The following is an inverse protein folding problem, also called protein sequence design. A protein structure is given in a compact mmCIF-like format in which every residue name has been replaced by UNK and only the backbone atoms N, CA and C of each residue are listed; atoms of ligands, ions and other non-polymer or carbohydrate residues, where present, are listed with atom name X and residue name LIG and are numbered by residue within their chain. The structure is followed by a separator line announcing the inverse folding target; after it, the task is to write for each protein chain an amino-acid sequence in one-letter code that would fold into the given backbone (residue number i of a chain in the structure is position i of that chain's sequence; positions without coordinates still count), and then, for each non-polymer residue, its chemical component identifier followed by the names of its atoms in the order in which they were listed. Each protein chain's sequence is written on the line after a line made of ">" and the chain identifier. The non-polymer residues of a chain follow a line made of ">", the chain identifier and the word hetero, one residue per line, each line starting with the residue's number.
data_IF_602510044343
#
_entry.id   IF_602510044343
#
_cell.length_a   1.000
_cell.length_b   1.000
_cell.length_c   1.000
_cell.angle_alpha   90.00
_cell.angle_beta   90.00
_cell.angle_gamma   90.00
#
_symmetry.space_group_name_H-M   'P 1'
#
loop_
_entity.id
_entity.type
_entity.pdbx_description
1 polymer ?
#
# COMPACT_ATOMS: atom_id res chain seq x y z
N UNK A 1 -8.37 -34.37 -4.12
CA UNK A 1 -7.95 -32.59 -3.98
C UNK A 1 -8.64 -32.31 -4.47
N UNK A 2 -9.82 -31.56 -4.00
CA UNK A 2 -10.73 -30.50 -4.93
C UNK A 2 -9.95 -29.07 -4.47
N UNK A 3 -9.85 -28.24 -5.64
CA UNK A 3 -9.29 -26.87 -4.99
C UNK A 3 -10.06 -26.08 -4.56
N UNK A 4 -10.11 -25.29 -3.80
CA UNK A 4 -11.08 -23.90 -3.49
C UNK A 4 -11.86 -23.17 -4.33
N UNK A 5 -10.94 -23.28 -5.67
CA UNK A 5 -11.83 -23.17 -6.53
C UNK A 5 -13.10 -23.93 -7.26
N UNK A 6 -13.25 -25.17 -6.93
CA UNK A 6 -14.67 -25.86 -7.31
C UNK A 6 -15.25 -25.63 -6.54
N UNK A 7 -15.61 -25.16 -5.21
CA UNK A 7 -16.37 -24.80 -4.23
C UNK A 7 -17.01 -23.36 -3.85
N UNK A 8 -16.55 -22.77 -5.00
CA UNK A 8 -17.10 -21.71 -4.89
C UNK A 8 -18.33 -21.40 -6.10
N UNK A 9 -17.92 -21.80 -7.00
CA UNK A 9 -18.71 -21.91 -8.31
C UNK A 9 -20.30 -22.38 -7.50
N UNK A 10 -20.21 -23.04 -6.64
CA UNK A 10 -21.86 -23.56 -6.43
C UNK A 10 -22.58 -22.69 -5.52
N UNK A 11 -21.48 -22.08 -4.47
CA UNK A 11 -22.19 -20.83 -3.29
C UNK A 11 -22.93 -19.62 -3.80
N UNK A 12 -22.79 -18.94 -4.57
CA UNK A 12 -23.00 -17.97 -4.91
C UNK A 12 -22.40 -16.79 -4.10
N UNK A 13 -22.76 -15.60 -4.73
CA UNK A 13 -22.21 -14.46 -4.31
C UNK A 13 -21.24 -14.61 -2.47
N UNK A 14 -22.87 -14.59 -2.39
CA UNK A 14 -23.03 -14.91 -0.69
C UNK A 14 -21.83 -16.03 0.06
N UNK A 15 -21.74 -17.15 -0.56
CA UNK A 15 -21.14 -18.42 -0.20
C UNK A 15 -19.71 -17.46 -0.52
N UNK A 16 -19.78 -16.95 -1.70
CA UNK A 16 -17.75 -16.94 -1.77
C UNK A 16 -17.56 -15.68 -0.57
N UNK A 17 -18.43 -15.05 -0.01
CA UNK A 17 -18.07 -13.92 0.82
C UNK A 17 -17.67 -14.69 2.09
N UNK A 18 -19.15 -15.55 2.81
CA UNK A 18 -18.90 -16.65 3.69
C UNK A 18 -17.51 -17.27 3.96
N UNK A 19 -16.88 -17.73 2.70
CA UNK A 19 -15.74 -18.44 2.28
C UNK A 19 -14.31 -17.50 2.68
N UNK A 20 -14.99 -16.11 2.39
CA UNK A 20 -13.76 -15.38 3.09
C UNK A 20 -13.43 -15.13 4.30
N UNK A 21 -15.08 -14.74 5.03
CA UNK A 21 -14.91 -14.54 6.27
C UNK A 21 -14.30 -15.95 6.73
N UNK A 22 -14.72 -17.00 6.55
CA UNK A 22 -13.50 -17.95 7.08
C UNK A 22 -11.91 -17.89 7.35
N UNK A 23 -11.25 -17.32 6.29
CA UNK A 23 -10.17 -16.46 6.60
C UNK A 23 -9.12 -16.31 7.98
N UNK A 24 -8.93 -17.39 8.42
CA UNK A 24 -8.10 -16.29 9.47
C UNK A 24 -6.85 -15.75 9.21
N UNK A 25 -6.06 -14.89 8.77
CA UNK A 25 -4.95 -14.31 8.36
C UNK A 25 -4.07 -14.22 9.72
N UNK A 26 -2.80 -15.05 9.28
CA UNK A 26 -1.80 -15.27 10.54
C UNK A 26 -1.59 -14.08 11.03
N UNK A 27 -0.93 -13.49 11.99
CA UNK A 27 0.10 -12.54 12.60
C UNK A 27 1.05 -11.81 11.36
N UNK A 28 0.51 -10.85 11.26
CA UNK A 28 1.18 -9.96 10.43
C UNK A 28 2.82 -9.57 11.02
N UNK A 29 3.78 -10.36 10.44
CA UNK A 29 5.16 -10.55 10.72
C UNK A 29 5.78 -9.41 11.05
N UNK A 30 6.39 -9.50 12.41
CA UNK A 30 7.44 -8.60 12.67
C UNK A 30 8.16 -7.03 11.82
N UNK A 31 8.15 -6.14 11.59
CA UNK A 31 8.68 -5.13 11.23
C UNK A 31 10.30 -6.03 10.85
N UNK A 32 10.98 -5.86 9.80
CA UNK A 32 12.18 -5.84 9.44
C UNK A 32 13.35 -4.90 10.44
N UNK A 33 14.52 -5.57 10.85
CA UNK A 33 15.57 -4.66 11.37
C UNK A 33 15.89 -3.35 10.34
N UNK A 34 15.68 -3.36 9.06
CA UNK A 34 16.30 -2.61 8.09
C UNK A 34 15.81 -0.54 8.19
N UNK A 35 16.79 -0.06 8.41
CA UNK A 35 16.23 1.53 8.69
C UNK A 35 15.73 1.81 7.48
N UNK A 36 14.15 2.30 7.82
CA UNK A 36 13.51 3.33 6.79
C UNK A 36 14.80 4.19 5.85
N UNK A 37 14.32 4.76 4.60
CA UNK A 37 14.81 5.93 4.09
C UNK A 37 13.34 7.05 4.00
N UNK A 38 14.19 8.40 3.69
CA UNK A 38 13.09 9.15 3.58
C UNK A 38 11.94 9.11 3.34
N UNK A 39 10.74 9.99 4.43
CA UNK A 39 8.96 9.80 4.20
C UNK A 39 9.20 11.78 3.99
N UNK A 40 7.99 11.86 2.39
CA UNK A 40 8.01 12.95 1.87
C UNK A 40 6.48 13.09 2.81
N UNK A 41 5.72 14.05 3.46
CA UNK A 41 4.29 14.05 3.49
C UNK A 41 3.95 15.78 3.20
N UNK A 42 3.19 15.59 2.28
CA UNK A 42 2.18 16.53 1.31
C UNK A 42 1.11 16.50 1.41
N UNK A 43 0.32 17.76 1.12
CA UNK A 43 -1.02 17.87 1.07
C UNK A 43 -1.50 18.03 -0.63
N UNK A 44 -2.16 17.10 -1.35
CA UNK A 44 -2.63 17.31 -2.95
C UNK A 44 -4.27 17.28 -2.71
N UNK A 45 -4.17 18.76 -3.40
CA UNK A 45 -6.02 18.99 -3.19
C UNK A 45 -5.95 18.82 -1.40
N UNK A 46 -7.17 18.51 -0.65
CA UNK A 46 -7.81 17.71 0.33
C UNK A 46 -7.09 16.87 0.53
N UNK A 47 -6.33 15.83 0.22
CA UNK A 47 -5.62 14.70 0.36
C UNK A 47 -4.41 14.66 1.00
N UNK A 48 -3.84 14.21 2.19
CA UNK A 48 -2.52 13.74 2.58
C UNK A 48 -1.55 12.66 1.58
N UNK A 49 -0.42 13.25 0.89
CA UNK A 49 0.03 12.22 0.19
C UNK A 49 1.14 12.12 1.01
N UNK A 50 1.57 10.82 1.02
CA UNK A 50 2.62 10.34 1.69
C UNK A 50 3.60 9.15 0.94
N UNK A 51 4.93 9.97 0.96
CA UNK A 51 6.02 9.00 -0.12
C UNK A 51 7.41 8.79 0.28
N UNK A 52 7.11 7.16 0.64
CA UNK A 52 8.46 6.44 1.39
C UNK A 52 9.28 5.97 0.34
N UNK A 53 10.42 6.95 0.29
CA UNK A 53 11.47 6.42 -0.39
C UNK A 53 12.76 5.19 0.18
N UNK A 54 13.13 4.45 -1.10
CA UNK A 54 14.37 3.68 -0.28
C UNK A 54 15.81 4.12 0.18
N UNK A 55 16.51 4.00 1.16
CA UNK A 55 17.71 4.30 1.64
C UNK A 55 18.44 4.79 0.04
N UNK A 56 19.12 5.70 -0.07
CA UNK A 56 20.22 6.42 -1.30
C UNK A 56 19.28 6.59 -2.13
N UNK A 57 18.67 6.57 -2.00
CA UNK A 57 17.49 7.52 -3.91
C UNK A 57 18.63 8.60 -4.03
N UNK A 58 18.62 8.72 -5.45
CA UNK A 58 19.27 10.00 -6.29
C UNK A 58 18.14 9.92 -7.35
N UNK A 59 18.01 10.98 -7.58
CA UNK A 59 17.15 11.12 -8.91
C UNK A 59 15.62 10.40 -8.90
N UNK A 60 15.09 9.97 -10.16
CA UNK A 60 13.62 9.85 -10.21
C UNK A 60 13.80 8.49 -10.38
N UNK A 61 12.48 7.92 -9.23
CA UNK A 61 12.29 6.16 -9.28
C UNK A 61 11.14 6.03 -9.68
N UNK A 62 10.79 4.46 -9.85
CA UNK A 62 9.54 3.92 -10.18
C UNK A 62 8.69 4.13 -8.99
N UNK A 63 7.66 4.76 -9.05
CA UNK A 63 6.55 4.98 -7.59
C UNK A 63 5.59 3.85 -7.64
N UNK A 64 5.17 3.34 -6.84
CA UNK A 64 4.25 2.01 -6.37
C UNK A 64 3.26 3.16 -5.56
N UNK A 65 1.67 3.09 -5.98
CA UNK A 65 0.39 3.74 -5.23
C UNK A 65 0.16 2.43 -4.45
N UNK A 66 0.35 2.57 -3.17
CA UNK A 66 -0.22 1.63 -1.98
C UNK A 66 -1.23 2.41 -1.33
N UNK A 67 -2.65 1.47 -2.04
CA UNK A 67 -4.29 1.84 -1.59
C UNK A 67 -4.32 1.65 -0.33
N UNK A 68 -5.01 1.51 1.26
CA UNK A 68 -5.38 1.42 2.32
C UNK A 68 -6.88 1.09 2.08
N UNK A 69 -7.30 -0.27 2.93
CA UNK A 69 -8.55 -0.18 2.87
C UNK A 69 -9.36 -0.02 4.45
N UNK A 70 -10.39 -0.38 4.25
CA UNK A 70 -11.34 0.34 5.40
C UNK A 70 -10.54 0.75 6.53
N UNK A 71 -10.91 1.77 7.18
CA UNK A 71 -10.20 2.24 8.31
C UNK A 71 -8.96 2.92 8.51
N UNK A 72 -8.73 2.34 7.52
CA UNK A 72 -6.96 2.56 7.21
C UNK A 72 -6.67 4.27 6.80
N UNK A 73 -5.64 4.86 6.27
CA UNK A 73 -5.06 6.25 5.98
C UNK A 73 -3.89 6.45 5.20
N UNK A 74 -3.30 7.11 4.99
CA UNK A 74 -2.27 6.72 3.98
C UNK A 74 -1.10 6.93 5.04
N UNK A 75 -1.01 6.99 6.33
CA UNK A 75 -0.13 6.19 7.25
C UNK A 75 -0.21 4.81 7.02
N UNK A 76 -1.19 3.98 7.35
CA UNK A 76 -0.88 2.54 7.52
C UNK A 76 -0.41 1.88 6.75
N UNK A 77 0.46 1.97 5.53
CA UNK A 77 1.38 1.47 5.05
C UNK A 77 2.13 1.47 5.59
N UNK A 78 2.85 2.27 6.38
CA UNK A 78 4.39 2.67 6.94
C UNK A 78 4.30 2.43 8.53
N UNK A 79 3.21 2.96 9.20
CA UNK A 79 2.88 2.75 10.54
C UNK A 79 2.21 1.84 10.69
N UNK A 80 1.56 0.54 9.96
CA UNK A 80 0.84 -0.82 10.86
C UNK A 80 2.14 -1.81 9.96
N UNK A 81 1.96 -1.64 8.43
CA UNK A 81 3.02 -2.88 7.84
C UNK A 81 4.06 -2.33 7.39
N UNK A 82 4.73 -1.04 7.68
CA UNK A 82 6.04 -1.29 7.65
C UNK A 82 6.41 -1.04 6.89
N UNK A 83 6.07 -0.74 5.53
CA UNK A 83 6.19 -0.82 3.97
C UNK A 83 7.55 0.02 3.38
N UNK A 84 7.95 1.25 4.66
CA UNK A 84 9.71 1.73 4.36
C UNK A 84 10.45 0.75 4.93
N UNK A 85 10.42 -0.03 5.98
CA UNK A 85 11.64 -0.79 6.29
C UNK A 85 11.48 -2.31 5.48
N UNK A 86 10.19 -2.96 4.93
CA UNK A 86 10.43 -3.68 4.05
C UNK A 86 10.72 -3.54 2.82
N UNK A 87 10.58 -1.99 2.42
CA UNK A 87 11.50 -1.59 1.15
C UNK A 87 13.10 -1.46 0.81
N UNK A 88 13.36 -1.00 2.29
CA UNK A 88 14.66 -0.78 2.70
C UNK A 88 15.31 -2.04 2.99
N UNK A 89 15.04 -3.50 3.54
CA UNK A 89 15.14 -4.53 3.41
C UNK A 89 15.43 -5.02 2.15
N UNK A 90 14.89 -4.74 1.31
CA UNK A 90 14.87 -5.39 -0.18
C UNK A 90 15.33 -5.11 -1.46
N UNK A 91 16.22 -4.09 -0.96
CA UNK A 91 17.70 -3.16 -1.96
C UNK A 91 16.96 -2.34 -2.47
N UNK A 92 15.21 -2.28 -2.24
CA UNK A 92 14.86 -0.43 -2.63
C UNK A 92 15.10 0.09 -4.36
N UNK A 93 14.03 -0.33 -4.97
CA UNK A 93 14.11 0.00 -6.28
C UNK A 93 12.78 0.90 -6.69
N UNK A 94 12.36 1.12 -5.76
CA UNK A 94 10.71 2.28 -6.39
C UNK A 94 10.86 2.61 -4.47
N UNK A 95 9.89 4.08 -4.76
CA UNK A 95 9.11 4.78 -3.68
C UNK A 95 7.71 4.09 -3.49
N UNK A 96 7.42 4.05 -2.42
CA UNK A 96 5.58 3.54 -2.31
C UNK A 96 5.39 4.90 -1.72
N UNK A 97 4.08 5.06 -2.73
CA UNK A 97 3.46 6.07 -1.98
C UNK A 97 1.71 5.75 -1.70
N UNK A 98 1.45 6.90 -0.73
CA UNK A 98 -0.05 6.28 0.09
C UNK A 98 -0.83 7.51 0.08
N UNK A 99 -2.37 7.68 0.03
CA UNK A 99 -2.74 8.69 -0.60
C UNK A 99 -4.34 8.58 0.80
N UNK A 100 -4.54 9.65 1.83
CA UNK A 100 -5.63 9.83 2.50
C UNK A 100 -7.17 9.18 1.50
N UNK A 101 -7.64 8.81 2.35
CA UNK A 101 -9.18 9.14 1.56
C UNK A 101 -8.98 8.50 -0.11
N UNK A 102 -8.54 7.83 -0.68
CA UNK A 102 -8.27 7.11 -1.85
C UNK A 102 -9.33 7.25 -3.03
N UNK A 103 -10.25 6.89 -2.78
CA UNK A 103 -11.81 6.31 -2.68
C UNK A 103 -11.92 7.71 -3.98
N UNK A 104 -12.08 9.10 -3.00
CA UNK A 104 -12.51 10.58 -3.10
C UNK A 104 -11.10 10.90 -4.06
N UNK A 105 -10.25 10.86 -3.74
CA UNK A 105 -8.96 11.55 -4.62
C UNK A 105 -8.94 11.37 -5.92
N UNK A 106 -8.86 12.61 -6.67
CA UNK A 106 -8.15 12.67 -8.22
C UNK A 106 -7.10 11.96 -8.19
N UNK A 107 -6.71 10.72 -8.12
CA UNK A 107 -5.15 10.27 -8.91
C UNK A 107 -4.93 10.39 -10.38
N UNK A 108 -5.33 10.58 -11.53
CA UNK A 108 -4.85 11.01 -12.36
C UNK A 108 -4.55 12.51 -12.69
N UNK A 109 -5.12 13.02 -12.11
CA UNK A 109 -5.53 14.67 -12.43
C UNK A 109 -4.73 15.49 -11.81
N UNK A 110 -4.58 14.90 -10.30
CA UNK A 110 -3.52 15.61 -9.04
C UNK A 110 -2.68 14.83 -8.43
N UNK A 111 -2.79 13.25 -8.07
CA UNK A 111 -1.48 13.01 -7.25
C UNK A 111 -0.67 12.38 -8.70
N UNK A 112 -0.50 11.63 -9.98
CA UNK A 112 -0.01 11.29 -10.66
C UNK A 112 0.70 12.52 -11.53
N UNK A 113 0.49 13.75 -11.27
CA UNK A 113 1.44 14.85 -11.26
C UNK A 113 2.25 15.48 -9.99
N UNK A 114 1.77 15.28 -9.11
CA UNK A 114 2.40 15.63 -7.92
C UNK A 114 3.63 14.30 -7.61
N UNK A 115 3.33 13.05 -7.89
CA UNK A 115 4.47 12.14 -7.93
C UNK A 115 5.44 12.58 -8.77
N UNK A 116 4.61 12.39 -10.45
CA UNK A 116 6.01 13.05 -11.23
C UNK A 116 6.68 14.09 -10.56
N UNK A 117 6.57 14.84 -10.40
CA UNK A 117 6.95 16.05 -9.80
C UNK A 117 8.12 16.05 -8.92
N UNK A 118 8.01 14.63 -7.63
CA UNK A 118 8.54 14.46 -6.58
C UNK A 118 8.66 13.09 -6.11
N UNK A 119 9.26 12.42 -6.91
CA UNK A 119 9.15 11.21 -7.23
C UNK A 119 10.39 10.86 -8.24
#
# INVERSE_FOLDING_TARGET
>A
MLGLGGAALIAGPEGIRDAYAQIVCGPVPGPPSARPGARLQSKVGRHRVIVGFPPGVRGEIPVVIMLHGDLGDACTPFDRYSADRHLAASGGRFAVAAVDDWPSADITGAVLPYLRANG
#
